data_IF_352414542455
#
_entry.id   IF_352414542455
#
_cell.length_a   1.000
_cell.length_b   1.000
_cell.length_c   1.000
_cell.angle_alpha   90.00
_cell.angle_beta   90.00
_cell.angle_gamma   90.00
#
_symmetry.space_group_name_H-M   'P 1'
#
loop_
_entity.id
_entity.type
_entity.pdbx_description
1 polymer ?
#
# COMPACT_ATOMS: atom_id res chain seq x y z
N UNK A 1 28.86 -11.62 4.44
CA UNK A 1 28.07 -12.71 4.47
C UNK A 1 26.78 -12.49 4.46
N UNK A 2 25.87 -12.80 2.91
CA UNK A 2 24.64 -12.99 3.11
C UNK A 2 24.00 -13.20 4.02
N UNK A 3 22.69 -12.55 4.29
CA UNK A 3 21.15 -12.87 5.37
C UNK A 3 21.01 -14.17 4.55
N UNK A 4 21.13 -15.36 5.18
CA UNK A 4 20.26 -16.42 5.31
C UNK A 4 18.98 -16.39 5.85
N UNK A 5 17.99 -16.24 5.03
CA UNK A 5 16.09 -15.93 5.50
C UNK A 5 16.27 -17.03 6.09
N UNK A 6 15.68 -18.02 6.83
CA UNK A 6 15.71 -19.66 6.80
C UNK A 6 13.89 -19.32 5.85
N UNK A 7 14.01 -20.74 4.91
CA UNK A 7 12.35 -21.26 4.75
C UNK A 7 11.93 -21.28 6.16
N UNK A 8 10.97 -20.64 6.62
CA UNK A 8 10.61 -21.12 7.72
C UNK A 8 9.17 -22.17 6.73
N UNK A 9 8.43 -22.81 7.42
CA UNK A 9 7.31 -23.20 6.65
C UNK A 9 6.18 -22.32 6.79
N UNK A 10 6.02 -22.32 5.28
CA UNK A 10 4.72 -20.98 5.51
C UNK A 10 3.05 -22.28 6.76
N UNK A 11 3.16 -21.63 7.94
CA UNK A 11 2.01 -22.30 8.59
C UNK A 11 1.62 -21.04 8.59
N UNK A 12 0.11 -20.83 7.60
CA UNK A 12 -1.05 -19.63 7.56
C UNK A 12 -0.84 -18.89 9.00
N UNK A 13 -0.15 -17.84 9.80
CA UNK A 13 -0.76 -17.27 11.02
C UNK A 13 -1.85 -16.61 10.97
N UNK A 14 -3.06 -17.22 10.70
CA UNK A 14 -4.38 -16.83 10.25
C UNK A 14 -4.84 -15.56 10.46
N UNK A 15 -4.04 -15.34 12.00
CA UNK A 15 -4.45 -13.58 12.20
C UNK A 15 -3.32 -13.18 13.53
N UNK A 16 -2.76 -11.63 12.86
CA UNK A 16 -1.87 -11.38 14.18
C UNK A 16 -1.90 -11.00 15.38
N UNK A 17 -3.28 -11.43 15.76
CA UNK A 17 -4.33 -10.85 16.81
C UNK A 17 -3.65 -12.39 18.09
N UNK A 18 -3.35 -13.53 17.37
CA UNK A 18 -3.00 -14.97 18.04
C UNK A 18 -1.34 -15.55 18.40
N UNK A 19 -0.90 -14.14 18.13
CA UNK A 19 0.70 -13.99 18.37
C UNK A 19 0.73 -13.63 19.78
N UNK A 20 1.87 -14.11 21.12
CA UNK A 20 2.03 -13.56 22.11
C UNK A 20 2.71 -12.09 22.02
N UNK A 21 2.22 -11.42 22.69
CA UNK A 21 2.94 -9.90 23.03
C UNK A 21 4.67 -9.87 23.53
N UNK A 22 5.15 -10.84 23.85
CA UNK A 22 6.43 -11.08 24.24
C UNK A 22 7.29 -11.42 23.36
N UNK A 23 6.41 -12.01 22.17
CA UNK A 23 7.04 -11.95 20.32
C UNK A 23 7.08 -10.61 19.87
N UNK A 24 6.60 -9.62 20.02
CA UNK A 24 6.29 -8.14 20.01
C UNK A 24 8.09 -7.63 19.20
N UNK A 25 8.46 -7.22 18.28
CA UNK A 25 9.15 -6.16 18.39
C UNK A 25 8.71 -4.92 17.52
N UNK A 26 8.84 -3.47 17.93
CA UNK A 26 8.88 -2.57 17.44
C UNK A 26 9.58 -1.10 17.32
N UNK A 27 9.41 -0.59 16.50
CA UNK A 27 10.58 0.92 16.13
C UNK A 27 11.71 0.22 15.63
N UNK A 28 11.58 -0.16 14.76
CA UNK A 28 13.13 -1.33 14.33
C UNK A 28 12.68 -1.53 12.50
N UNK A 29 11.51 -0.90 11.99
CA UNK A 29 10.87 -1.24 10.63
C UNK A 29 9.84 -0.38 10.35
N UNK A 30 10.65 0.33 8.88
CA UNK A 30 9.51 1.52 8.75
C UNK A 30 9.21 1.64 7.41
N UNK A 31 7.74 2.13 6.93
CA UNK A 31 7.85 2.23 5.66
C UNK A 31 8.04 3.94 5.15
N UNK A 32 8.68 4.53 4.34
CA UNK A 32 9.19 5.95 4.06
C UNK A 32 7.92 6.74 3.10
N UNK A 33 8.17 7.70 2.81
CA UNK A 33 7.30 8.64 2.06
C UNK A 33 7.44 8.11 0.64
N UNK A 34 8.43 7.75 -0.06
CA UNK A 34 8.85 7.16 -1.26
C UNK A 34 8.46 5.31 -1.43
N UNK A 35 7.99 5.20 -0.11
CA UNK A 35 7.28 3.44 -0.15
C UNK A 35 8.71 2.32 -0.58
N UNK A 36 9.99 2.75 0.55
CA UNK A 36 10.95 2.06 0.69
C UNK A 36 10.99 1.86 2.18
N UNK A 37 11.27 0.42 2.33
CA UNK A 37 11.51 0.06 3.40
C UNK A 37 12.94 -0.05 4.44
N UNK A 38 12.44 0.49 5.41
CA UNK A 38 13.87 0.79 6.38
C UNK A 38 14.18 -0.13 7.62
N UNK A 39 15.26 -0.38 7.86
CA UNK A 39 15.64 -1.44 9.18
C UNK A 39 16.26 -0.52 9.59
N UNK A 40 15.52 -0.52 11.10
CA UNK A 40 17.10 0.92 11.88
C UNK A 40 16.89 1.95 11.15
N UNK A 41 18.04 2.87 10.82
CA UNK A 41 18.20 4.07 9.94
C UNK A 41 18.57 3.54 8.51
N UNK A 42 18.73 2.23 8.29
CA UNK A 42 18.99 2.33 7.30
C UNK A 42 18.07 1.86 6.27
N UNK A 43 18.00 2.12 4.65
CA UNK A 43 16.80 1.34 3.64
C UNK A 43 17.26 -0.31 3.58
N UNK A 44 16.24 -1.33 3.27
CA UNK A 44 16.63 -2.18 3.07
C UNK A 44 16.45 -2.15 1.44
N UNK A 45 17.79 -2.67 1.01
CA UNK A 45 17.74 -2.67 -0.76
C UNK A 45 17.54 -4.35 -1.38
N UNK A 46 17.66 -5.29 -0.78
CA UNK A 46 17.96 -6.42 -0.73
C UNK A 46 16.12 -6.98 -1.39
N UNK A 47 16.23 -7.13 -2.81
CA UNK A 47 15.05 -7.34 -3.54
C UNK A 47 14.12 -8.67 -2.57
N UNK A 48 14.56 -9.90 -2.45
CA UNK A 48 14.04 -10.92 -1.76
C UNK A 48 13.53 -10.38 -0.36
N UNK A 49 14.26 -9.55 0.16
CA UNK A 49 13.95 -9.17 1.55
C UNK A 49 12.32 -8.34 1.62
N UNK A 50 12.77 -7.23 0.53
CA UNK A 50 11.26 -6.62 0.18
C UNK A 50 10.68 -7.27 -0.38
N UNK A 51 10.22 -8.19 -0.92
CA UNK A 51 9.51 -8.78 -1.88
C UNK A 51 8.54 -9.95 -0.22
N UNK A 52 9.33 -10.37 0.39
CA UNK A 52 9.17 -11.02 1.87
C UNK A 52 8.18 -9.93 3.04
N UNK A 53 8.71 -8.66 3.03
CA UNK A 53 7.69 -8.10 4.08
C UNK A 53 6.41 -7.20 3.28
N UNK A 54 6.41 -7.06 1.84
CA UNK A 54 5.11 -7.17 1.11
C UNK A 54 4.20 -8.37 1.51
N UNK A 55 4.85 -9.36 1.21
CA UNK A 55 3.45 -10.67 1.17
C UNK A 55 3.11 -10.94 2.84
N UNK A 56 4.20 -10.09 3.51
CA UNK A 56 3.96 -10.97 4.92
C UNK A 56 3.41 -9.41 6.25
N UNK A 57 3.28 -8.40 5.07
CA UNK A 57 2.59 -7.38 5.79
C UNK A 57 0.72 -7.24 6.02
N UNK A 58 0.68 -7.49 7.76
CA UNK A 58 -0.97 -7.58 8.13
C UNK A 58 -1.75 -6.89 8.71
N UNK A 59 -2.69 -6.62 8.66
CA UNK A 59 -3.77 -5.77 9.33
C UNK A 59 -4.22 -6.33 10.39
N UNK A 60 -4.10 -5.57 11.90
CA UNK A 60 -4.71 -6.82 13.05
C UNK A 60 -6.63 -5.81 13.33
N UNK A 61 -6.87 -6.41 14.40
CA UNK A 61 -8.42 -5.15 14.39
C UNK A 61 -8.34 -4.15 14.65
N UNK A 62 -7.07 -3.64 15.48
CA UNK A 62 -7.20 -2.06 16.13
C UNK A 62 -6.80 -1.59 14.88
N UNK A 63 -6.60 -2.09 13.58
CA UNK A 63 -5.87 -1.53 12.21
C UNK A 63 -4.25 -1.24 12.55
N UNK A 64 -3.57 -1.52 13.04
CA UNK A 64 -2.39 -1.41 12.92
C UNK A 64 -1.18 -2.22 12.05
N UNK A 65 -0.23 -2.11 11.51
CA UNK A 65 -0.13 -3.35 10.47
C UNK A 65 1.19 -4.03 10.92
N UNK A 66 1.53 -5.18 10.41
CA UNK A 66 2.30 -6.04 11.27
C UNK A 66 3.15 -6.48 10.30
N UNK A 67 4.50 -7.16 10.79
CA UNK A 67 4.79 -8.24 9.33
C UNK A 67 5.13 -9.75 10.15
N UNK A 68 4.66 -10.82 9.77
CA UNK A 68 4.42 -11.68 11.03
C UNK A 68 5.28 -13.00 10.17
N UNK A 69 6.33 -13.15 10.69
CA UNK A 69 7.43 -14.06 10.75
C UNK A 69 7.37 -15.35 11.43
N UNK A 70 6.46 -16.06 11.35
CA UNK A 70 6.52 -17.73 12.13
C UNK A 70 5.42 -17.20 13.50
N UNK A 71 6.30 -17.26 14.73
CA UNK A 71 5.95 -17.24 16.03
C UNK A 71 6.30 -15.66 15.94
N UNK A 72 6.73 -14.98 15.66
CA UNK A 72 6.99 -13.25 15.77
C UNK A 72 6.25 -12.39 15.28
N UNK A 73 6.12 -10.95 15.51
CA UNK A 73 5.15 -9.89 14.73
C UNK A 73 5.89 -8.92 15.48
N UNK A 74 6.14 -8.27 14.01
CA UNK A 74 6.76 -6.65 14.38
C UNK A 74 6.26 -5.80 13.42
N UNK A 75 6.15 -4.53 14.58
CA UNK A 75 4.89 -3.53 14.53
C UNK A 75 5.60 -2.36 12.95
N UNK A 76 4.96 -2.19 11.85
CA UNK A 76 5.47 -1.22 11.16
C UNK A 76 5.02 0.32 11.36
N UNK A 77 6.05 0.94 11.29
CA UNK A 77 5.81 2.57 11.32
C UNK A 77 5.62 2.96 9.67
N UNK A 78 4.38 3.77 9.65
CA UNK A 78 4.62 4.16 8.29
C UNK A 78 4.77 5.72 8.15
N UNK A 79 5.79 6.34 7.44
CA UNK A 79 5.96 8.12 7.05
C UNK A 79 4.40 8.72 7.08
N UNK A 80 3.99 8.36 5.93
CA UNK A 80 2.06 8.40 5.41
C UNK A 80 1.40 7.17 5.55
N UNK A 81 0.96 6.63 4.48
CA UNK A 81 0.07 5.69 4.38
C UNK A 81 0.61 4.31 4.21
N UNK A 82 0.34 3.35 5.07
CA UNK A 82 0.18 1.97 4.84
C UNK A 82 0.80 1.34 3.27
N UNK A 83 -0.16 1.76 2.24
CA UNK A 83 -0.20 1.70 0.76
C UNK A 83 0.07 2.13 0.17
N UNK A 84 1.27 1.87 -0.98
CA UNK A 84 1.51 2.74 -2.33
C UNK A 84 1.41 2.59 -3.19
N UNK A 85 0.47 3.50 -4.47
CA UNK A 85 0.70 2.73 -5.68
C UNK A 85 1.88 3.58 -6.34
N UNK A 86 2.84 2.58 -7.30
CA UNK A 86 3.79 2.56 -7.56
C UNK A 86 3.58 3.57 -9.30
N UNK A 87 2.67 2.82 -9.91
CA UNK A 87 2.15 3.04 -11.27
C UNK A 87 0.48 2.98 -11.52
N UNK A 88 0.33 3.76 -12.46
CA UNK A 88 -0.51 3.49 -13.05
C UNK A 88 -1.14 3.49 -14.26
N UNK A 89 -2.08 2.46 -15.08
CA UNK A 89 -1.95 1.67 -16.55
C UNK A 89 -3.53 1.97 -16.59
N UNK A 90 -3.97 2.04 -18.19
CA UNK A 90 -5.14 1.54 -18.34
C UNK A 90 -5.10 -0.21 -18.75
N UNK A 91 -5.91 -1.09 -18.56
CA UNK A 91 -5.86 -2.04 -19.04
C UNK A 91 -7.40 -2.74 -19.11
N UNK A 92 -8.02 -3.21 -20.10
CA UNK A 92 -9.50 -3.43 -20.44
C UNK A 92 -10.28 -2.46 -20.12
N UNK A 93 -10.04 -1.50 -20.51
CA UNK A 93 -11.47 -0.01 -20.13
C UNK A 93 -11.46 0.56 -19.16
N UNK A 94 -10.37 0.13 -18.00
CA UNK A 94 -10.28 0.73 -16.26
C UNK A 94 -8.52 1.08 -15.94
N UNK A 95 -8.65 1.51 -15.38
CA UNK A 95 -6.86 2.38 -14.76
C UNK A 95 -6.93 1.66 -13.80
N UNK A 96 -5.72 1.17 -13.74
CA UNK A 96 -5.00 -0.19 -12.54
C UNK A 96 -4.55 0.60 -12.02
N UNK A 97 -4.05 0.08 -10.46
CA UNK A 97 -2.91 0.67 -9.52
C UNK A 97 -2.12 -0.50 -9.26
N UNK A 98 -0.56 -0.17 -9.62
CA UNK A 98 0.43 -1.06 -9.22
C UNK A 98 0.88 -0.65 -8.04
N UNK A 99 0.45 -1.65 -6.84
CA UNK A 99 0.58 -1.30 -5.26
C UNK A 99 2.14 -1.72 -5.12
N UNK A 100 2.34 -1.49 -3.82
CA UNK A 100 3.99 -1.50 -3.40
C UNK A 100 4.54 -3.02 -3.41
N UNK A 101 3.03 -3.83 -3.04
CA UNK A 101 3.39 -5.61 -3.19
C UNK A 101 3.47 -5.93 -4.66
N UNK A 102 3.69 -5.16 -5.74
CA UNK A 102 2.99 -5.60 -6.87
C UNK A 102 2.06 -6.20 -7.10
N UNK A 103 1.00 -6.16 -6.43
CA UNK A 103 -0.63 -6.41 -6.88
C UNK A 103 -1.58 -5.13 -7.79
N UNK A 104 -2.25 -5.65 -8.28
CA UNK A 104 -3.01 -4.94 -9.30
C UNK A 104 -3.70 -5.07 -8.82
N UNK A 105 -4.66 -3.50 -8.28
CA UNK A 105 -6.22 -3.41 -8.31
C UNK A 105 -6.61 -2.01 -8.96
N UNK A 106 -7.98 -2.21 -9.52
CA UNK A 106 -8.71 -1.12 -10.40
C UNK A 106 -8.49 0.19 -9.97
N UNK A 107 -8.32 1.15 -10.09
CA UNK A 107 -8.81 2.32 -9.44
C UNK A 107 -10.40 2.52 -8.92
N UNK A 108 -10.41 2.46 -7.56
CA UNK A 108 -12.05 2.97 -6.57
C UNK A 108 -12.64 4.17 -7.47
N UNK A 109 -14.08 3.05 -7.42
CA UNK A 109 -14.85 4.43 -8.41
C UNK A 109 -15.52 5.66 -7.81
N UNK A 110 -14.62 5.67 -6.49
CA UNK A 110 -14.74 6.90 -5.70
C UNK A 110 -13.58 7.86 -6.17
N UNK A 111 -12.99 7.67 -6.54
CA UNK A 111 -11.76 8.24 -7.53
C UNK A 111 -10.32 8.74 -6.53
N UNK A 112 -10.08 9.42 -6.76
CA UNK A 112 -8.52 9.93 -5.90
C UNK A 112 -8.65 11.31 -4.74
N UNK A 113 -8.39 11.14 -3.44
CA UNK A 113 -8.17 12.37 -2.55
C UNK A 113 -6.91 13.34 -2.93
N UNK A 114 -7.14 14.70 -2.93
CA UNK A 114 -6.04 15.40 -3.17
C UNK A 114 -5.90 15.67 -1.95
N UNK A 115 -4.92 15.61 -1.00
CA UNK A 115 -4.63 16.26 0.52
C UNK A 115 -4.04 17.59 0.28
N UNK A 116 -4.12 18.70 1.07
CA UNK A 116 -3.87 19.81 1.79
C UNK A 116 -2.01 19.62 0.99
N UNK A 117 -1.35 18.87 1.25
CA UNK A 117 -0.02 18.90 0.93
C UNK A 117 0.40 18.71 -0.81
N UNK A 118 -0.37 18.48 -1.37
CA UNK A 118 -0.82 18.18 -2.80
C UNK A 118 -0.19 16.91 -2.87
N UNK A 119 -0.66 15.90 -1.81
CA UNK A 119 -0.03 14.28 -2.60
C UNK A 119 -1.62 13.71 -2.97
N UNK A 120 -1.43 12.49 -3.73
CA UNK A 120 -2.98 12.02 -3.83
C UNK A 120 -2.84 10.83 -3.71
N UNK A 121 -3.95 10.42 -2.44
CA UNK A 121 -4.66 8.99 -2.21
C UNK A 121 -5.70 8.36 -2.46
N UNK A 122 -5.82 7.53 -2.72
CA UNK A 122 -7.10 6.64 -2.90
C UNK A 122 -7.37 5.41 -1.46
N UNK A 123 -8.41 4.53 -1.84
CA UNK A 123 -8.94 4.10 -0.60
C UNK A 123 -8.76 2.69 -1.28
N UNK A 124 -7.86 1.50 -1.50
CA UNK A 124 -7.93 0.79 -2.00
C UNK A 124 -8.49 -0.71 -1.28
N UNK A 125 -9.09 -1.79 -2.13
CA UNK A 125 -9.55 -2.84 -1.15
C UNK A 125 -8.60 -4.23 -0.34
N UNK A 126 -7.51 -3.85 -1.02
CA UNK A 126 -6.24 -4.85 -1.18
C UNK A 126 -6.54 -6.03 -0.27
N UNK A 127 -6.78 -7.17 -1.12
CA UNK A 127 -7.24 -8.33 -0.22
C UNK A 127 -6.47 -8.88 0.42
N UNK A 128 -4.98 -8.63 0.68
CA UNK A 128 -3.81 -9.25 0.94
C UNK A 128 -3.00 -8.79 2.22
N UNK A 129 -3.70 -8.42 2.99
CA UNK A 129 -3.41 -7.43 4.30
C UNK A 129 -3.74 -8.42 5.36
N UNK A 130 -4.82 -9.52 5.53
CA UNK A 130 -4.99 -10.25 6.71
C UNK A 130 -6.67 -9.87 6.99
N UNK A 131 -7.31 -8.99 6.06
CA UNK A 131 -8.00 -8.43 6.38
C UNK A 131 -9.71 -9.01 6.00
N UNK A 132 -9.93 -9.96 6.52
CA UNK A 132 -10.74 -11.11 6.16
C UNK A 132 -12.10 -9.92 5.85
N UNK A 133 -12.26 -8.95 6.48
CA UNK A 133 -13.70 -7.80 6.45
C UNK A 133 -13.54 -7.50 4.72
N UNK A 134 -12.07 -6.90 3.75
CA UNK A 134 -11.57 -6.63 2.68
C UNK A 134 -11.98 -4.62 2.86
N UNK A 135 -11.85 -4.13 4.38
CA UNK A 135 -11.66 -3.05 4.70
C UNK A 135 -10.89 -2.04 3.75
N UNK A 136 -11.55 -1.10 3.38
CA UNK A 136 -10.45 -0.12 2.46
C UNK A 136 -9.37 0.33 2.91
N UNK A 137 -7.83 0.74 1.94
CA UNK A 137 -6.68 0.72 2.85
C UNK A 137 -6.49 2.05 2.35
N UNK A 138 -5.82 3.07 2.67
CA UNK A 138 -5.34 4.24 2.45
C UNK A 138 -4.30 4.02 1.53
N UNK A 139 -3.79 3.97 0.56
CA UNK A 139 -3.10 4.29 -0.50
C UNK A 139 -2.62 5.86 -1.53
N UNK A 140 -1.34 6.08 -0.81
CA UNK A 140 -0.91 7.22 -1.50
C UNK A 140 -0.22 6.79 -2.79
N UNK A 141 -0.07 8.01 -4.00
CA UNK A 141 -0.11 7.69 -5.33
C UNK A 141 1.89 8.35 -4.75
N UNK A 142 2.70 7.31 -5.33
CA UNK A 142 4.08 7.63 -5.41
C UNK A 142 3.84 8.87 -6.52
N UNK A 143 5.09 10.04 -6.79
CA UNK A 143 5.21 10.80 -7.84
C UNK A 143 5.42 10.37 -9.24
N UNK A 144 5.27 9.16 -8.96
CA UNK A 144 5.92 8.26 -10.46
C UNK A 144 4.64 8.33 -10.78
N UNK A 145 3.49 7.55 -10.02
CA UNK A 145 2.18 6.83 -10.17
C UNK A 145 1.46 8.28 -10.83
N UNK A 146 2.00 9.60 -9.76
CA UNK A 146 1.09 10.89 -10.49
C UNK A 146 1.53 11.08 -11.89
N UNK A 147 2.60 11.21 -12.26
CA UNK A 147 2.93 11.21 -13.50
C UNK A 147 2.49 10.54 -14.34
N UNK A 148 2.28 9.21 -14.27
CA UNK A 148 1.48 8.42 -15.12
C UNK A 148 -0.14 8.69 -15.68
N UNK A 149 -0.40 9.37 -14.17
CA UNK A 149 -2.23 9.96 -14.43
C UNK A 149 -1.90 11.08 -15.60
N UNK A 150 -1.28 11.82 -15.75
CA UNK A 150 -1.11 12.79 -16.61
C UNK A 150 -1.70 12.51 -17.80
N UNK A 151 -1.66 11.12 -18.40
CA UNK A 151 -2.54 10.61 -19.79
C UNK A 151 -3.81 10.88 -19.53
N UNK A 152 -4.44 10.89 -18.71
CA UNK A 152 -5.98 10.78 -18.71
C UNK A 152 -6.51 11.74 -18.05
N UNK A 153 -5.73 12.52 -16.93
CA UNK A 153 -6.36 14.03 -16.44
C UNK A 153 -6.81 14.78 -17.45
N UNK A 154 -8.01 15.06 -17.05
CA UNK A 154 -9.17 16.26 -17.34
C UNK A 154 -10.21 16.88 -16.67
N UNK A 155 -10.95 17.89 -16.62
CA UNK A 155 -11.52 18.79 -16.35
C UNK A 155 -13.31 18.17 -16.76
N UNK A 156 -13.99 17.99 -15.49
CA UNK A 156 -15.31 17.78 -15.51
C UNK A 156 -16.27 19.28 -15.90
N UNK A 157 -17.88 18.82 -16.09
CA UNK A 157 -18.26 19.95 -17.27
C UNK A 157 -18.17 21.07 -16.26
N UNK A 158 -17.94 21.05 -14.84
CA UNK A 158 -17.30 22.55 -13.63
C UNK A 158 -16.34 22.78 -13.85
N UNK A 159 -15.55 22.20 -14.60
CA UNK A 159 -14.10 22.33 -13.91
C UNK A 159 -13.59 21.93 -13.06
N UNK A 160 -13.92 20.27 -12.45
CA UNK A 160 -13.29 20.11 -11.75
C UNK A 160 -12.40 18.89 -12.29
N UNK A 161 -10.96 18.71 -11.34
CA UNK A 161 -10.27 18.01 -11.94
C UNK A 161 -10.87 16.47 -11.74
N UNK A 162 -10.61 15.37 -12.69
CA UNK A 162 -11.14 14.32 -13.29
C UNK A 162 -9.83 13.00 -13.84
N UNK A 163 -10.07 12.21 -13.83
CA UNK A 163 -9.67 11.21 -14.84
C UNK A 163 -10.46 10.51 -15.73
N UNK A 164 -9.89 10.54 -17.23
CA UNK A 164 -10.81 9.98 -17.85
C UNK A 164 -10.45 8.86 -18.85
N UNK A 165 -10.89 7.55 -19.26
CA UNK A 165 -10.91 6.48 -20.29
C UNK A 165 -11.87 6.02 -20.65
N UNK A 166 -12.22 6.83 -21.68
CA UNK A 166 -13.31 6.59 -22.76
C UNK A 166 -14.49 7.26 -22.22
N UNK A 167 -16.07 6.39 -22.04
CA UNK A 167 -16.74 6.77 -21.15
C UNK A 167 -16.85 7.22 -19.93
N UNK A 168 -16.04 6.49 -18.56
CA UNK A 168 -15.45 6.38 -17.52
C UNK A 168 -14.95 7.58 -16.76
N UNK A 169 -15.41 7.88 -16.18
CA UNK A 169 -14.87 8.85 -15.12
C UNK A 169 -14.75 8.78 -13.82
N UNK A 170 -13.28 8.77 -13.26
CA UNK A 170 -13.28 9.01 -11.76
C UNK A 170 -12.77 10.27 -11.30
N UNK A 171 -13.23 10.73 -10.31
CA UNK A 171 -13.22 12.38 -9.44
C UNK A 171 -11.66 12.24 -9.08
N UNK A 172 -11.57 13.59 -8.68
CA UNK A 172 -9.92 13.93 -7.93
C UNK A 172 -10.81 14.97 -6.86
N UNK A 173 -11.36 14.42 -5.73
CA UNK A 173 -11.47 15.76 -4.75
C UNK A 173 -11.03 15.91 -4.01
N UNK A 174 -11.15 17.39 -3.38
CA UNK A 174 -9.87 18.19 -2.24
C UNK A 174 -10.40 17.39 -0.76
N UNK A 175 -9.44 16.92 -0.39
CA UNK A 175 -9.87 16.70 1.05
C UNK A 175 -9.89 17.76 2.23
N UNK A 176 -11.22 17.78 2.66
CA UNK A 176 -11.79 18.67 3.39
C UNK A 176 -11.59 17.89 5.11
#
# INVERSE_FOLDING_TARGET
MPLRIPEQPDHPVESVDQIPDRLIAAGVLRLDREGRWLIGDGPITHPKLKAFLWRHLMRNREGQYWIVNGPQRVLVEFEDTPLIVRHVFAENGALMFELGDGSVEPLPDDGLLLRPDGGLVATVACGRYGDTERRGHAARLTRTAVADLATWLDEDGDGTPCLKLGERMWPIRAEM
#
